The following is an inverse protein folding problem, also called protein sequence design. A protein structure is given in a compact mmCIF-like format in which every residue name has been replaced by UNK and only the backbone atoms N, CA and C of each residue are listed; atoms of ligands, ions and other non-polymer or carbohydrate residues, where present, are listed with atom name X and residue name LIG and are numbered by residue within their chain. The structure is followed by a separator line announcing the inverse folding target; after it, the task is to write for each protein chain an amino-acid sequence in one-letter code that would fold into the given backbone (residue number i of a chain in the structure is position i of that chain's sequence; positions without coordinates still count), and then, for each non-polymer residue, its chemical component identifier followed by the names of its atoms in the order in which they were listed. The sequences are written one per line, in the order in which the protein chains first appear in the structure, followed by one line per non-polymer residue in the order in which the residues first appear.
data_IF_723858981996
#
_entry.id   IF_723858981996
#
_cell.length_a   1.000
_cell.length_b   1.000
_cell.length_c   1.000
_cell.angle_alpha   90.00
_cell.angle_beta   90.00
_cell.angle_gamma   90.00
#
_symmetry.space_group_name_H-M   'P 1'
#
loop_
_entity.id
_entity.type
_entity.pdbx_description
1 polymer ?
#
# COMPACT_ATOMS: atom_id res chain seq x y z
N UNK A 1 -12.94 5.21 6.99
CA UNK A 1 -12.80 3.78 7.18
C UNK A 1 -11.04 3.63 7.25
N UNK A 2 -11.39 2.72 8.49
CA UNK A 2 -9.95 2.89 9.56
C UNK A 2 -9.50 1.19 9.29
N UNK A 3 -8.43 1.25 8.84
CA UNK A 3 -7.45 -0.47 8.73
C UNK A 3 -8.07 -1.12 10.34
N UNK A 4 -7.94 -2.30 9.69
CA UNK A 4 -8.84 -3.55 10.50
C UNK A 4 -7.95 -3.96 11.50
N UNK A 5 -6.38 -3.71 11.15
CA UNK A 5 -5.17 -3.57 12.25
C UNK A 5 -5.08 -2.66 12.92
N UNK A 6 -5.70 -1.67 12.69
CA UNK A 6 -5.89 -0.18 13.64
C UNK A 6 -4.58 0.78 13.51
N UNK A 7 -3.76 0.61 12.76
CA UNK A 7 -2.85 1.48 12.44
C UNK A 7 -3.05 2.12 11.47
N UNK A 8 -2.35 3.68 11.70
CA UNK A 8 -2.79 4.62 10.62
C UNK A 8 -1.59 4.60 9.62
N UNK A 9 -2.06 4.95 8.61
CA UNK A 9 -1.06 4.70 7.37
C UNK A 9 -1.10 6.09 6.49
N UNK A 10 0.10 6.35 6.06
CA UNK A 10 0.31 7.67 5.35
C UNK A 10 1.02 7.21 3.94
N UNK A 11 0.11 6.91 2.88
CA UNK A 11 0.64 6.79 1.34
C UNK A 11 0.69 8.03 0.72
N UNK A 12 2.32 7.81 0.40
CA UNK A 12 2.54 9.13 -0.86
C UNK A 12 2.88 8.72 -2.20
N UNK A 13 2.90 9.05 -2.53
CA UNK A 13 2.23 9.58 -4.06
C UNK A 13 3.01 10.21 -4.74
N UNK A 14 3.80 10.20 -5.47
CA UNK A 14 4.33 11.44 -6.62
C UNK A 14 4.77 11.35 -8.12
N UNK A 15 4.40 11.73 -9.03
CA UNK A 15 5.15 11.48 -10.30
C UNK A 15 7.33 11.50 -10.06
N UNK A 16 7.60 10.20 -10.79
CA UNK A 16 9.16 10.47 -10.87
C UNK A 16 9.29 10.38 -12.52
N UNK A 17 9.32 11.02 -13.10
CA UNK A 17 9.26 11.11 -14.91
C UNK A 17 8.09 11.06 -15.43
N UNK A 18 8.00 9.51 -16.19
CA UNK A 18 6.77 9.45 -16.77
C UNK A 18 6.00 8.22 -15.51
N UNK A 19 6.03 7.89 -14.56
CA UNK A 19 5.74 6.74 -14.07
C UNK A 19 5.30 7.29 -12.39
N UNK A 20 4.59 6.31 -11.80
CA UNK A 20 4.09 7.13 -10.16
C UNK A 20 5.15 6.33 -9.49
N UNK A 21 5.41 6.69 -8.21
CA UNK A 21 5.88 6.28 -7.08
C UNK A 21 5.27 6.16 -6.22
N UNK A 22 5.17 5.08 -5.45
CA UNK A 22 4.26 5.01 -4.05
C UNK A 22 4.92 4.24 -2.91
N UNK A 23 4.84 4.90 -2.11
CA UNK A 23 5.69 4.91 -0.90
C UNK A 23 4.26 4.82 0.64
N UNK A 24 4.25 3.59 0.94
CA UNK A 24 3.61 3.36 1.90
C UNK A 24 4.37 3.24 3.30
N UNK A 25 3.91 4.34 4.18
CA UNK A 25 4.31 4.60 5.66
C UNK A 25 3.69 3.93 6.95
N UNK A 26 4.06 3.16 7.25
CA UNK A 26 2.88 2.43 9.00
C UNK A 26 3.37 3.41 10.03
N UNK A 27 2.52 4.22 10.54
CA UNK A 27 2.54 4.73 11.78
C UNK A 27 1.96 3.56 13.29
N UNK A 28 2.67 3.41 14.13
CA UNK A 28 2.72 2.54 15.56
C UNK A 28 3.68 3.46 16.24
N UNK A 29 3.50 3.02 17.79
CA UNK A 29 4.01 3.19 19.08
C UNK A 29 5.79 3.33 18.60
N UNK A 30 6.14 2.26 17.88
CA UNK A 30 7.66 2.54 17.86
C UNK A 30 8.09 3.02 16.78
N UNK A 31 7.20 4.11 15.91
CA UNK A 31 7.62 5.06 15.21
C UNK A 31 7.01 5.09 13.86
N UNK A 32 7.62 5.29 13.38
CA UNK A 32 7.12 5.64 11.08
C UNK A 32 8.17 4.57 10.86
N UNK A 33 7.61 3.33 9.73
CA UNK A 33 8.07 2.76 9.49
C UNK A 33 7.72 2.45 7.83
N UNK A 34 8.90 2.39 7.02
CA UNK A 34 8.46 2.24 5.39
C UNK A 34 7.93 0.72 4.94
N UNK A 35 6.75 0.73 4.61
CA UNK A 35 6.85 -0.86 4.56
C UNK A 35 6.43 -1.53 2.94
N UNK A 36 5.90 -0.33 2.35
CA UNK A 36 6.01 -0.25 0.73
C UNK A 36 6.64 0.76 0.06
N UNK A 37 7.49 0.15 -0.63
CA UNK A 37 8.51 1.25 -1.90
C UNK A 37 8.09 0.35 -3.26
N UNK A 38 7.70 1.24 -4.24
CA UNK A 38 7.37 0.42 -5.74
C UNK A 38 7.03 1.48 -6.62
N UNK A 39 7.40 1.71 -8.12
CA UNK A 39 6.89 2.70 -8.70
C UNK A 39 5.53 1.95 -9.77
N UNK A 40 4.79 2.37 -10.32
CA UNK A 40 3.94 2.03 -11.12
C UNK A 40 3.69 2.84 -12.61
N UNK A 41 3.48 2.16 -13.89
CA UNK A 41 3.60 3.58 -15.06
C UNK A 41 1.62 4.13 -14.92
N UNK A 42 0.69 3.22 -14.09
CA UNK A 42 -0.48 3.74 -13.71
C UNK A 42 -0.69 4.24 -12.48
N UNK A 43 -1.65 4.80 -12.28
CA UNK A 43 -2.30 5.30 -10.92
C UNK A 43 -2.65 4.14 -10.31
N UNK A 44 -2.33 4.14 -9.03
CA UNK A 44 -2.30 3.11 -7.75
C UNK A 44 -4.06 3.13 -7.65
N UNK A 45 -4.52 2.46 -7.07
CA UNK A 45 -6.18 1.64 -6.31
C UNK A 45 -5.54 1.50 -5.86
N UNK A 46 -6.11 2.07 -4.44
CA UNK A 46 -6.32 1.28 -2.72
C UNK A 46 -7.87 1.48 -2.99
N UNK A 47 -8.09 0.05 -2.22
CA UNK A 47 -9.47 -0.90 -1.48
C UNK A 47 -9.39 -1.42 -0.72
N UNK A 48 -10.86 -1.51 -0.10
CA UNK A 48 -10.43 -2.30 1.45
C UNK A 48 -12.15 -3.15 1.03
N UNK A 49 -11.71 -4.29 1.36
CA UNK A 49 -12.70 -5.64 1.34
C UNK A 49 -13.76 -5.20 2.53
N UNK A 50 -14.66 -6.53 2.48
CA UNK A 50 -15.77 -6.28 3.40
C UNK A 50 -15.66 -6.80 5.19
N UNK A 51 -14.39 -6.84 5.05
CA UNK A 51 -13.46 -7.01 6.08
C UNK A 51 -12.53 -6.32 6.72
N UNK A 52 -12.47 -5.06 6.25
CA UNK A 52 -11.63 -3.68 6.48
C UNK A 52 -10.21 -4.05 5.81
N UNK A 53 -9.72 -4.86 5.32
CA UNK A 53 -8.69 -5.74 4.50
C UNK A 53 -8.12 -4.64 3.46
N UNK A 54 -7.18 -3.89 3.52
CA UNK A 54 -6.36 -3.37 2.55
C UNK A 54 -5.91 -3.95 1.85
N UNK A 55 -6.18 -3.85 -0.04
CA UNK A 55 -5.17 -3.99 -0.61
C UNK A 55 -5.32 -2.72 -2.05
N UNK A 56 -3.63 -2.94 -2.44
CA UNK A 56 -3.44 -2.15 -3.13
C UNK A 56 -3.11 -2.66 -4.36
N UNK A 57 -3.69 -2.17 -5.51
CA UNK A 57 -4.02 -2.39 -7.01
C UNK A 57 -2.68 -1.66 -7.56
N UNK A 58 -1.81 -2.54 -8.42
CA UNK A 58 -0.66 -1.64 -9.39
C UNK A 58 -0.96 -2.35 -10.40
N UNK A 59 -1.56 -2.02 -11.56
CA UNK A 59 -1.16 -2.44 -13.00
C UNK A 59 -0.29 -1.91 -13.88
N UNK A 60 0.76 -2.72 -14.17
CA UNK A 60 1.88 -2.76 -15.19
C UNK A 60 2.69 -3.55 -15.66
N UNK A 61 2.75 -4.69 -16.87
CA UNK A 61 1.64 -4.91 -17.63
C UNK A 61 0.71 -5.27 -17.39
N UNK A 62 0.47 -6.23 -16.20
CA UNK A 62 -0.41 -7.19 -15.40
C UNK A 62 -0.76 -6.62 -14.18
N UNK A 63 -2.13 -6.69 -13.76
CA UNK A 63 -2.10 -6.41 -13.13
C UNK A 63 -2.19 -6.83 -11.14
N UNK A 64 -1.13 -6.33 -10.01
CA UNK A 64 -0.75 -6.99 -9.08
C UNK A 64 -1.58 -6.46 -8.00
N UNK A 65 -2.07 -6.99 -6.96
CA UNK A 65 -2.46 -6.77 -6.10
C UNK A 65 -1.85 -7.25 -4.95
N UNK A 66 -1.40 -6.07 -3.97
CA UNK A 66 -0.80 -6.35 -3.19
C UNK A 66 -1.68 -6.17 -1.82
N UNK A 67 -1.75 -7.10 -1.08
CA UNK A 67 -3.05 -7.01 0.24
C UNK A 67 -2.01 -6.87 1.81
N UNK A 68 -2.32 -6.06 2.99
CA UNK A 68 -1.83 -6.21 3.74
C UNK A 68 -1.79 -7.52 4.36
N UNK A 69 -0.46 -7.57 5.10
CA UNK A 69 -0.57 -8.90 5.91
C UNK A 69 -0.28 -8.76 7.39
N UNK A 70 -1.12 -8.94 8.12
CA UNK A 70 -1.29 -8.90 9.61
C UNK A 70 0.07 -9.33 10.29
N UNK A 71 0.44 -10.67 10.12
CA UNK A 71 1.62 -11.09 10.25
C UNK A 71 2.63 -10.70 10.31
N UNK A 72 3.27 -9.89 8.99
CA UNK A 72 4.13 -9.78 8.13
C UNK A 72 4.79 -8.35 8.55
N UNK A 73 3.39 -6.98 9.03
CA UNK A 73 3.33 -5.96 8.89
C UNK A 73 4.27 -5.25 7.61
N UNK A 74 3.63 -6.09 6.58
CA UNK A 74 4.52 -5.05 4.92
C UNK A 74 2.73 -5.56 3.95
N UNK A 75 3.06 -5.11 2.58
CA UNK A 75 2.42 -5.62 1.73
C UNK A 75 3.02 -6.89 1.48
N UNK A 76 2.20 -8.03 0.71
CA UNK A 76 2.56 -9.07 0.10
C UNK A 76 1.99 -8.90 -1.36
N UNK A 77 2.80 -9.67 -1.95
CA UNK A 77 2.12 -10.00 -3.00
C UNK A 77 1.25 -11.46 -3.46
N UNK A 78 0.10 -11.33 -3.71
CA UNK A 78 -0.19 -12.74 -4.28
C UNK A 78 0.25 -13.21 -5.47
#
# INVERSE_FOLDING_TARGET
MQPKDGADRVVSVWLTGSAYRIVVYRLDEAGVHKVLDRGSRTPPAMSFDDRGREALRLCTPSCTVLRWSDDRHAYVGA
#
